data_IF_469036536366
#
_entry.id   IF_469036536366
#
_cell.length_a   1.000
_cell.length_b   1.000
_cell.length_c   1.000
_cell.angle_alpha   90.00
_cell.angle_beta   90.00
_cell.angle_gamma   90.00
#
_symmetry.space_group_name_H-M   'P 1'
#
loop_
_entity.id
_entity.type
_entity.pdbx_description
1 polymer ?
#
# COMPACT_ATOMS: atom_id res chain seq x y z
N UNK A 1 14.82 -20.05 -6.24
CA UNK A 1 13.36 -20.04 -6.25
C UNK A 1 13.19 -19.19 -4.80
N UNK A 2 13.30 -17.67 -4.72
CA UNK A 2 12.77 -17.04 -3.57
C UNK A 2 11.87 -17.16 -2.61
N UNK A 3 11.61 -17.34 -1.69
CA UNK A 3 10.57 -17.82 -0.83
C UNK A 3 9.76 -16.23 -1.04
N UNK A 4 8.55 -16.06 -0.93
CA UNK A 4 7.75 -15.36 -1.40
C UNK A 4 6.53 -15.07 0.27
N UNK A 5 6.26 -14.42 0.59
CA UNK A 5 4.73 -14.07 1.87
C UNK A 5 4.27 -13.11 1.52
N UNK A 6 3.16 -13.42 1.85
CA UNK A 6 2.13 -12.37 1.94
C UNK A 6 1.67 -12.74 4.06
N UNK A 7 1.59 -10.98 3.79
CA UNK A 7 0.99 -10.71 5.17
C UNK A 7 -0.53 -10.18 5.20
N UNK A 8 -1.29 -11.00 6.06
CA UNK A 8 -2.40 -10.86 6.32
C UNK A 8 -2.46 -8.97 7.23
N UNK A 9 -2.64 -8.09 6.29
CA UNK A 9 -2.77 -6.87 6.96
C UNK A 9 -4.14 -6.28 8.02
N UNK A 10 -4.88 -7.42 8.31
CA UNK A 10 -5.67 -7.15 8.83
C UNK A 10 -5.94 -7.96 10.28
N UNK A 11 -5.02 -8.92 10.60
CA UNK A 11 -4.76 -9.68 11.42
C UNK A 11 -3.32 -9.25 12.02
N UNK A 12 -2.80 -8.61 11.24
CA UNK A 12 -1.32 -7.55 11.50
C UNK A 12 -1.72 -6.22 12.60
N UNK A 13 -2.27 -5.57 11.74
CA UNK A 13 -3.44 -4.32 12.43
C UNK A 13 -3.78 -4.80 13.40
N UNK A 14 -5.15 -5.84 14.11
CA UNK A 14 -5.06 -6.10 14.73
C UNK A 14 -4.20 -6.52 16.21
N UNK A 15 -3.51 -7.44 16.12
CA UNK A 15 -2.26 -7.77 16.93
C UNK A 15 -1.45 -6.57 17.18
N UNK A 16 -1.19 -5.37 16.62
CA UNK A 16 -0.47 -4.21 16.59
C UNK A 16 -1.36 -3.46 17.75
N UNK A 17 -2.49 -3.46 17.36
CA UNK A 17 -3.48 -2.32 18.21
C UNK A 17 -4.17 -3.01 19.26
N UNK A 18 -4.38 -4.40 19.70
CA UNK A 18 -4.42 -4.83 20.81
C UNK A 18 -3.58 -4.48 21.81
N UNK A 19 -1.79 -5.07 21.27
CA UNK A 19 -0.31 -4.86 22.47
C UNK A 19 -0.29 -3.36 22.65
N UNK A 20 -0.83 -2.30 21.46
CA UNK A 20 -0.73 -0.79 21.77
C UNK A 20 -1.98 -0.35 23.12
N UNK A 21 -3.43 -0.89 23.20
CA UNK A 21 -4.28 -0.64 24.00
C UNK A 21 -3.53 -0.91 25.19
N UNK A 22 -2.99 -2.12 25.44
CA UNK A 22 -2.69 -2.16 26.79
C UNK A 22 -1.61 -1.62 27.40
N UNK A 23 -1.03 -0.29 26.44
CA UNK A 23 -0.79 0.33 27.48
C UNK A 23 -0.80 1.47 27.95
N UNK A 24 -1.00 2.17 28.70
CA UNK A 24 -1.84 3.20 29.63
C UNK A 24 -0.77 4.45 28.89
N UNK A 25 0.31 4.84 28.54
CA UNK A 25 0.50 5.75 28.00
C UNK A 25 0.18 6.02 26.65
N UNK A 26 -0.90 5.13 25.79
CA UNK A 26 -1.44 5.40 24.36
C UNK A 26 -2.56 5.30 24.39
N UNK A 27 -2.54 6.94 23.71
CA UNK A 27 -4.37 7.16 23.19
C UNK A 27 -4.87 7.20 22.03
N UNK A 28 -5.69 6.82 21.64
CA UNK A 28 -6.16 6.25 20.49
C UNK A 28 -7.41 8.21 20.44
N UNK A 29 -7.22 8.40 19.29
CA UNK A 29 -8.14 9.66 19.21
C UNK A 29 -8.31 9.46 17.41
N UNK A 30 -9.74 9.90 17.13
CA UNK A 30 -10.26 9.65 15.50
C UNK A 30 -9.81 10.79 14.90
N UNK A 31 -9.86 11.84 15.45
CA UNK A 31 -9.60 13.31 14.79
C UNK A 31 -8.33 14.18 15.57
N UNK A 32 -7.91 14.56 14.77
CA UNK A 32 -6.52 15.25 15.10
C UNK A 32 -6.51 16.38 16.00
N UNK A 33 -8.11 17.04 15.75
CA UNK A 33 -8.28 17.99 16.91
C UNK A 33 -8.92 17.81 17.53
N UNK A 34 -8.51 16.75 18.49
CA UNK A 34 -9.22 16.02 19.98
C UNK A 34 -7.72 16.32 20.21
N UNK A 35 -6.54 15.99 19.56
CA UNK A 35 -5.14 16.08 20.65
C UNK A 35 -4.74 17.97 20.42
N UNK A 36 -4.09 17.96 21.67
CA UNK A 36 -3.28 19.22 22.24
C UNK A 36 -2.04 18.61 21.79
N UNK A 37 -1.44 19.46 20.41
CA UNK A 37 -0.55 19.44 19.85
C UNK A 37 1.16 20.62 20.32
N UNK A 38 0.67 21.28 21.46
CA UNK A 38 1.45 22.27 21.88
C UNK A 38 2.11 21.33 22.90
N UNK A 39 3.71 21.83 22.48
CA UNK A 39 5.02 21.12 23.20
C UNK A 39 5.11 19.62 22.58
N UNK A 40 4.38 19.13 21.62
CA UNK A 40 4.26 18.14 21.26
C UNK A 40 5.38 17.43 20.18
N UNK A 41 5.82 16.76 20.02
CA UNK A 41 6.87 16.44 18.52
C UNK A 41 5.94 15.23 17.56
N UNK A 42 5.39 15.72 16.42
CA UNK A 42 4.15 14.81 15.43
C UNK A 42 5.33 14.51 14.49
N UNK A 43 4.62 12.49 14.40
CA UNK A 43 5.11 12.16 13.23
C UNK A 43 4.13 11.98 12.27
N UNK A 44 4.14 12.58 10.96
CA UNK A 44 3.07 12.81 10.29
C UNK A 44 3.03 11.40 8.73
N UNK A 45 2.44 10.73 9.06
CA UNK A 45 2.49 9.46 7.74
C UNK A 45 1.37 9.71 6.54
N UNK A 46 0.56 10.93 6.85
CA UNK A 46 -0.67 11.30 5.87
C UNK A 46 0.00 12.19 4.24
N UNK A 47 0.46 12.12 3.40
CA UNK A 47 1.18 12.69 2.25
C UNK A 47 0.09 13.29 1.79
N UNK A 48 0.79 14.62 1.57
CA UNK A 48 -0.70 15.30 0.88
C UNK A 48 -0.28 15.74 -0.82
N UNK A 49 -1.62 14.73 -0.76
CA UNK A 49 -1.30 14.59 -2.62
C UNK A 49 -1.67 15.92 -3.60
N UNK A 50 -1.29 17.46 -3.03
CA UNK A 50 -1.73 18.37 -3.80
C UNK A 50 -0.91 19.11 -4.93
N UNK A 51 0.10 18.28 -4.71
CA UNK A 51 0.84 17.93 -6.27
C UNK A 51 0.77 17.40 -7.59
N UNK A 52 -0.34 16.58 -7.67
CA UNK A 52 -0.17 15.04 -8.36
C UNK A 52 -0.67 15.37 -9.99
N UNK A 53 -0.60 16.80 -10.32
CA UNK A 53 -1.39 17.02 -11.81
C UNK A 53 -0.45 16.06 -13.41
N UNK A 54 1.38 15.74 -12.82
CA UNK A 54 1.68 15.34 -13.74
C UNK A 54 3.19 14.67 -13.49
N UNK A 55 2.41 14.23 -11.90
CA UNK A 55 3.48 13.00 -11.27
C UNK A 55 3.14 11.51 -11.63
N UNK A 56 4.01 10.83 -11.71
CA UNK A 56 4.04 9.38 -11.74
C UNK A 56 3.51 8.37 -10.34
N UNK A 57 2.54 7.78 -10.61
CA UNK A 57 1.74 6.69 -9.35
C UNK A 57 2.15 5.59 -9.63
N UNK A 58 1.99 4.60 -8.83
CA UNK A 58 1.46 3.30 -9.32
C UNK A 58 0.47 3.43 -8.67
N UNK A 59 -1.00 3.30 -9.02
CA UNK A 59 -2.19 2.99 -8.62
C UNK A 59 -3.00 1.61 -9.00
N UNK A 60 -4.07 1.47 -8.49
CA UNK A 60 -4.31 -0.31 -8.59
C UNK A 60 -5.64 -0.33 -8.15
N UNK A 61 -6.17 -1.51 -8.48
CA UNK A 61 -7.85 -2.17 -7.32
C UNK A 61 -7.12 -3.47 -7.57
N UNK A 62 -7.53 -4.07 -6.37
CA UNK A 62 -7.34 -5.46 -5.56
C UNK A 62 -9.28 -5.95 -5.65
N UNK A 63 -9.35 -7.22 -6.09
CA UNK A 63 -10.25 -7.86 -5.38
C UNK A 63 -10.46 -9.31 -4.55
N UNK A 64 -10.68 -9.50 -3.50
CA UNK A 64 -10.17 -11.11 -3.32
C UNK A 64 -11.84 -11.90 -3.46
N UNK A 65 -10.88 -13.01 -4.14
CA UNK A 65 -12.07 -13.74 -4.88
C UNK A 65 -12.24 -15.36 -4.20
N UNK A 66 -13.29 -15.83 -4.23
CA UNK A 66 -13.73 -17.25 -3.24
C UNK A 66 -13.78 -17.57 -4.50
N UNK A 67 -13.73 -19.49 -4.81
CA UNK A 67 -14.24 -20.10 -5.33
C UNK A 67 -14.70 -21.80 -4.80
N UNK A 68 -15.79 -22.00 -5.52
CA UNK A 68 -16.14 -23.53 -5.07
C UNK A 68 -15.36 -24.28 -5.26
N UNK A 69 -14.59 -24.58 -6.47
CA UNK A 69 -13.84 -25.38 -7.10
C UNK A 69 -12.23 -24.83 -6.78
N UNK A 70 -10.86 -25.76 -6.59
CA UNK A 70 -9.69 -25.60 -6.73
C UNK A 70 -9.37 -24.80 -7.83
N UNK A 71 -9.49 -23.30 -8.24
CA UNK A 71 -8.64 -22.43 -9.34
C UNK A 71 -7.22 -22.29 -8.92
N UNK A 72 -6.24 -22.34 -7.97
CA UNK A 72 -5.44 -21.33 -7.87
C UNK A 72 -3.99 -22.46 -7.38
N UNK A 73 -3.02 -22.68 -7.13
CA UNK A 73 -1.88 -22.89 -6.94
C UNK A 73 -1.44 -22.33 -6.09
N UNK A 74 -1.63 -22.83 -4.62
CA UNK A 74 -1.48 -21.63 -3.24
C UNK A 74 0.88 -22.01 -3.15
N UNK A 75 1.29 -22.67 -3.56
CA UNK A 75 2.77 -22.49 -3.71
C UNK A 75 2.98 -21.29 -5.07
N UNK A 76 1.84 -21.01 -5.89
CA UNK A 76 3.28 -20.30 -6.97
C UNK A 76 2.03 -18.86 -6.72
N UNK A 77 2.86 -17.99 -6.56
CA UNK A 77 2.67 -16.23 -6.69
C UNK A 77 2.99 -15.53 -8.39
N UNK A 78 1.68 -15.42 -8.91
CA UNK A 78 2.14 -14.75 -10.10
C UNK A 78 2.36 -12.97 -9.39
N UNK A 79 3.77 -12.69 -9.68
CA UNK A 79 3.76 -11.09 -9.76
C UNK A 79 4.18 -10.44 -10.61
N UNK A 80 3.42 -9.46 -11.00
CA UNK A 80 3.73 -8.81 -12.16
C UNK A 80 3.85 -9.30 -13.65
N UNK A 81 2.16 -9.99 -13.53
CA UNK A 81 1.54 -10.76 -14.98
C UNK A 81 1.55 -9.75 -16.43
N UNK A 82 2.78 -9.12 -16.67
CA UNK A 82 2.73 -7.76 -18.21
C UNK A 82 2.11 -8.36 -19.34
N UNK A 83 1.40 -10.02 -19.43
CA UNK A 83 0.41 -9.88 -20.77
C UNK A 83 -0.38 -9.53 -20.42
N UNK A 84 -1.11 -8.35 -20.50
CA UNK A 84 -1.59 -7.86 -20.50
C UNK A 84 -1.68 -6.34 -21.41
N UNK A 85 -3.01 -5.69 -21.80
CA UNK A 85 -2.90 -3.98 -22.77
C UNK A 85 -2.70 -3.44 -22.44
N UNK A 86 -1.19 -2.51 -22.28
CA UNK A 86 0.21 -1.71 -21.74
C UNK A 86 -0.86 -0.15 -22.34
N UNK A 87 -1.62 -0.14 -23.13
CA UNK A 87 -1.69 1.41 -23.34
C UNK A 87 -1.70 2.48 -23.27
N UNK A 88 -0.02 2.00 -23.69
CA UNK A 88 1.15 3.05 -24.16
C UNK A 88 2.03 3.62 -21.88
N UNK A 89 1.31 2.69 -21.36
CA UNK A 89 1.63 3.04 -19.56
C UNK A 89 2.32 1.56 -19.50
N UNK A 90 2.53 1.85 -17.89
CA UNK A 90 3.16 0.08 -17.41
C UNK A 90 1.79 -0.97 -16.31
N UNK A 91 1.19 -1.82 -17.40
CA UNK A 91 0.32 -2.58 -16.52
C UNK A 91 0.74 -3.78 -16.29
N UNK A 92 0.02 -4.12 -14.87
CA UNK A 92 0.49 -5.64 -14.75
C UNK A 92 -0.59 -6.14 -13.90
N UNK A 93 -0.64 -7.96 -13.42
CA UNK A 93 -1.44 -8.21 -12.72
C UNK A 93 -1.11 -8.89 -11.71
N UNK A 94 -1.47 -8.86 -10.39
CA UNK A 94 -1.06 -9.72 -9.50
C UNK A 94 -1.93 -10.95 -9.36
N UNK A 95 -1.72 -11.98 -8.93
CA UNK A 95 -2.54 -13.06 -8.76
C UNK A 95 -1.48 -13.83 -7.42
N UNK A 96 -2.50 -13.60 -6.03
CA UNK A 96 -1.78 -13.28 -5.21
C UNK A 96 -2.76 -14.81 -4.41
N UNK A 97 -2.24 -16.32 -4.41
CA UNK A 97 -3.68 -17.34 -3.84
C UNK A 97 -3.35 -17.41 -2.44
N UNK A 98 -4.37 -17.18 -1.42
CA UNK A 98 -4.06 -17.73 -0.05
C UNK A 98 -4.25 -19.05 0.34
N UNK A 99 -4.94 -19.95 -0.55
CA UNK A 99 -5.14 -20.90 -0.59
C UNK A 99 -5.92 -21.58 -2.32
N UNK A 100 -5.94 -23.04 -2.30
CA UNK A 100 -6.28 -23.09 -3.62
C UNK A 100 -7.68 -22.92 -4.20
N UNK A 101 -9.01 -22.38 -3.31
CA UNK A 101 -9.70 -21.47 -3.31
C UNK A 101 -10.20 -19.83 -3.11
N UNK A 102 -8.75 -19.26 -3.11
CA UNK A 102 -9.13 -18.44 -2.38
C UNK A 102 -7.59 -17.65 -3.30
N UNK A 103 -8.20 -16.17 -3.78
CA UNK A 103 -6.62 -15.53 -4.52
C UNK A 103 -7.47 -13.65 -4.38
N UNK A 104 -6.59 -12.93 -3.83
CA UNK A 104 -6.12 -11.28 -4.24
C UNK A 104 -5.46 -11.61 -6.00
N UNK A 105 -6.40 -10.82 -6.37
CA UNK A 105 -6.23 -10.40 -7.99
C UNK A 105 -6.21 -8.69 -8.05
N UNK A 106 -5.31 -8.47 -8.45
CA UNK A 106 -4.93 -6.70 -8.27
C UNK A 106 -4.74 -6.28 -9.91
N UNK A 107 -5.48 -5.08 -10.46
CA UNK A 107 -4.73 -4.72 -11.47
C UNK A 107 -4.17 -3.57 -10.90
N UNK A 108 -2.99 -3.64 -11.72
CA UNK A 108 -1.88 -2.17 -10.96
C UNK A 108 -1.43 -1.77 -13.08
N UNK A 109 -1.26 -0.03 -12.41
CA UNK A 109 -1.29 0.79 -13.44
C UNK A 109 0.32 1.78 -12.97
N UNK A 110 1.14 2.13 -13.93
CA UNK A 110 2.00 3.16 -13.59
C UNK A 110 1.88 4.56 -14.39
N UNK A 111 1.29 5.18 -13.96
CA UNK A 111 1.17 6.35 -14.99
C UNK A 111 0.58 7.58 -13.94
N UNK A 112 0.05 8.30 -14.73
CA UNK A 112 -0.70 9.97 -13.99
C UNK A 112 -1.87 9.49 -13.59
N UNK A 113 -2.61 10.11 -12.60
CA UNK A 113 -4.08 9.84 -12.58
C UNK A 113 -5.23 10.06 -13.44
N UNK A 114 -4.68 10.94 -14.17
CA UNK A 114 -5.83 11.49 -14.97
C UNK A 114 -6.03 10.67 -16.17
N UNK A 115 -5.84 9.78 -16.49
CA UNK A 115 -6.39 8.91 -17.65
C UNK A 115 -7.32 7.90 -17.34
N UNK A 116 -8.76 8.76 -17.59
CA UNK A 116 -9.89 8.05 -17.72
C UNK A 116 -9.95 6.41 -17.81
N UNK A 117 -9.43 6.19 -19.11
CA UNK A 117 -9.37 4.93 -19.65
C UNK A 117 -8.45 3.71 -18.74
N UNK A 118 -7.81 4.01 -18.45
CA UNK A 118 -6.89 3.15 -17.27
C UNK A 118 -7.33 2.98 -15.64
N UNK A 119 -8.39 3.47 -15.39
CA UNK A 119 -8.86 3.32 -14.15
C UNK A 119 -10.70 2.45 -14.06
N UNK A 120 -10.43 2.29 -15.53
CA UNK A 120 -11.74 1.03 -15.29
C UNK A 120 -11.05 -0.31 -14.96
N UNK A 121 -11.13 -0.14 -13.73
CA UNK A 121 -10.36 -1.42 -12.98
C UNK A 121 -11.30 -3.10 -12.89
N UNK A 122 -12.57 -1.96 -13.14
CA UNK A 122 -13.90 -3.60 -12.47
C UNK A 122 -13.98 -4.42 -14.21
N UNK A 123 -13.66 -3.63 -15.32
CA UNK A 123 -13.49 -4.65 -16.43
C UNK A 123 -12.88 -5.16 -16.67
N UNK A 124 -11.34 -4.47 -16.18
CA UNK A 124 -9.79 -4.54 -16.08
C UNK A 124 -9.94 -6.61 -15.56
N UNK A 125 -10.18 -6.45 -14.12
CA UNK A 125 -10.91 -7.30 -13.08
C UNK A 125 -11.13 -8.36 -13.69
N UNK A 126 -12.29 -8.41 -13.86
CA UNK A 126 -13.15 -9.15 -14.65
C UNK A 126 -12.76 -10.04 -15.95
N UNK A 127 -12.43 -8.96 -17.10
CA UNK A 127 -11.84 -9.64 -18.06
C UNK A 127 -10.72 -10.60 -18.09
N UNK A 128 -9.87 -10.17 -16.89
CA UNK A 128 -8.47 -11.02 -16.55
C UNK A 128 -8.78 -12.10 -15.33
N UNK A 129 -10.16 -12.44 -14.81
CA UNK A 129 -10.26 -13.48 -14.15
C UNK A 129 -11.36 -14.39 -15.08
N UNK A 130 -11.78 -13.49 -16.12
CA UNK A 130 -12.78 -14.45 -16.61
C UNK A 130 -12.53 -15.31 -17.69
N UNK A 131 -11.07 -14.38 -18.28
CA UNK A 131 -10.54 -14.86 -20.30
C UNK A 131 -9.71 -15.12 -19.50
N UNK A 132 -8.67 -14.18 -19.08
CA UNK A 132 -6.80 -15.14 -18.31
C UNK A 132 -7.00 -16.17 -17.69
N UNK A 133 -6.86 -15.93 -16.68
CA UNK A 133 -7.64 -17.19 -15.83
C UNK A 133 -8.73 -18.31 -15.85
N UNK A 134 -9.01 -18.02 -16.68
CA UNK A 134 -10.57 -18.94 -16.80
C UNK A 134 -11.61 -19.32 -15.93
N UNK A 135 -11.27 -18.21 -14.68
CA UNK A 135 -12.40 -18.23 -13.61
C UNK A 135 -13.99 -17.55 -13.96
N UNK A 136 -15.19 -18.71 -13.89
CA UNK A 136 -16.09 -18.23 -14.57
C UNK A 136 -17.10 -17.95 -12.93
N UNK A 137 -16.88 -19.12 -12.01
CA UNK A 137 -17.65 -18.50 -10.76
C UNK A 137 -16.82 -18.50 -9.79
N UNK A 138 -16.72 -17.21 -9.33
CA UNK A 138 -16.22 -16.79 -8.37
C UNK A 138 -17.05 -15.71 -7.47
N UNK A 139 -16.95 -15.34 -6.37
CA UNK A 139 -17.53 -14.68 -5.33
C UNK A 139 -16.33 -13.60 -4.88
N UNK A 140 -16.89 -12.39 -4.84
CA UNK A 140 -15.48 -11.26 -4.65
C UNK A 140 -16.47 -11.17 -3.16
N UNK A 141 -15.45 -11.39 -2.40
CA UNK A 141 -15.72 -11.11 -0.86
C UNK A 141 -14.77 -9.57 -0.22
N UNK A 142 -13.82 -9.15 -0.87
CA UNK A 142 -13.06 -8.09 -0.67
C UNK A 142 -12.53 -7.45 -1.69
N UNK A 143 -12.73 -5.85 -1.87
CA UNK A 143 -12.14 -5.09 -2.33
C UNK A 143 -11.09 -4.04 -1.62
N UNK A 144 -10.39 -3.49 -2.50
CA UNK A 144 -9.27 -2.54 -2.00
C UNK A 144 -8.59 -1.74 -3.78
N UNK A 145 -9.01 -0.50 -3.21
CA UNK A 145 -8.73 0.15 -4.32
C UNK A 145 -7.05 1.40 -3.71
N UNK A 146 -6.32 2.13 -4.44
CA UNK A 146 -5.10 2.59 -3.59
C UNK A 146 -4.50 3.61 -5.17
N UNK A 147 -3.66 4.37 -4.79
CA UNK A 147 -2.59 5.15 -5.25
C UNK A 147 -1.05 5.09 -4.88
N UNK A 148 -0.23 4.85 -5.09
CA UNK A 148 1.00 5.09 -4.17
C UNK A 148 2.03 6.03 -4.97
N UNK A 149 2.15 6.84 -4.01
CA UNK A 149 2.93 7.92 -5.39
C UNK A 149 4.31 7.63 -5.08
N UNK A 150 4.97 7.46 -6.42
CA UNK A 150 5.84 7.65 -7.22
C UNK A 150 7.36 9.18 -7.53
N UNK A 151 6.67 9.40 -6.87
CA UNK A 151 7.81 10.67 -6.77
C UNK A 151 8.08 11.23 -5.32
N UNK A 152 9.24 12.57 -4.73
CA UNK A 152 9.76 12.75 -3.73
C UNK A 152 8.36 13.50 -3.54
N UNK A 153 8.03 13.27 -2.27
CA UNK A 153 6.74 14.21 -1.22
C UNK A 153 7.29 16.02 -1.28
N UNK A 154 6.89 16.84 -1.25
CA UNK A 154 7.61 17.79 -1.22
C UNK A 154 7.67 18.42 0.62
N UNK A 155 9.39 18.45 1.15
CA UNK A 155 9.25 18.35 2.37
C UNK A 155 9.00 20.16 2.60
N UNK A 156 7.98 19.72 3.60
CA UNK A 156 7.57 21.07 3.93
C UNK A 156 7.69 20.77 5.77
N UNK A 157 8.94 21.66 5.69
CA UNK A 157 9.63 21.59 7.24
C UNK A 157 8.68 22.75 7.93
N UNK A 158 8.62 21.37 8.73
CA UNK A 158 7.15 21.84 9.94
C UNK A 158 8.15 22.15 11.49
N UNK A 159 8.98 23.06 12.24
CA UNK A 159 9.31 22.95 13.92
C UNK A 159 8.00 21.83 14.30
N UNK A 160 8.89 21.07 14.99
CA UNK A 160 8.20 19.49 16.02
C UNK A 160 7.22 19.00 15.15
N UNK A 161 7.70 18.80 13.88
CA UNK A 161 6.99 17.56 13.07
C UNK A 161 8.49 16.98 11.72
N UNK A 162 8.19 15.70 11.94
CA UNK A 162 8.73 14.76 11.00
C UNK A 162 7.69 14.03 10.05
N UNK A 163 7.61 13.74 8.68
CA UNK A 163 7.19 13.01 7.58
C UNK A 163 7.79 11.94 7.85
N UNK A 164 6.67 10.51 8.00
CA UNK A 164 7.13 9.25 8.34
C UNK A 164 6.63 8.64 7.27
N UNK A 165 6.97 7.60 6.79
CA UNK A 165 6.44 6.57 5.88
C UNK A 165 6.28 6.66 4.55
N UNK A 166 5.07 6.99 3.48
CA UNK A 166 5.34 7.43 2.22
C UNK A 166 5.10 8.64 2.41
N UNK A 167 4.58 9.64 3.24
CA UNK A 167 4.74 11.04 3.81
C UNK A 167 6.08 11.28 3.57
N UNK A 168 7.18 10.89 4.19
CA UNK A 168 8.34 10.97 4.71
C UNK A 168 9.24 10.55 2.79
N UNK A 169 8.96 10.41 2.39
CA UNK A 169 9.45 9.52 0.64
C UNK A 169 10.07 8.39 1.10
N UNK A 170 9.41 7.11 1.96
CA UNK A 170 10.28 6.21 2.20
C UNK A 170 9.94 4.74 1.24
N UNK A 171 9.29 5.53 -0.02
CA UNK A 171 8.74 4.72 -1.20
C UNK A 171 9.67 4.60 -2.40
N UNK A 172 10.26 3.83 -2.85
CA UNK A 172 11.24 3.03 -3.43
C UNK A 172 10.53 3.89 -4.93
N UNK A 173 10.54 4.38 -5.35
CA UNK A 173 10.51 5.55 -6.82
C UNK A 173 10.41 4.84 -7.97
N UNK A 174 11.26 3.53 -8.25
CA UNK A 174 10.99 2.40 -9.37
C UNK A 174 10.62 1.49 -8.75
N UNK A 175 9.67 1.60 -7.58
CA UNK A 175 9.12 -0.03 -7.64
C UNK A 175 7.74 0.12 -7.16
N UNK A 176 7.21 1.32 -6.06
CA UNK A 176 6.13 1.64 -5.01
C UNK A 176 6.62 1.42 -3.97
N UNK A 177 7.85 -0.16 -3.63
CA UNK A 177 8.14 -0.58 -2.36
C UNK A 177 8.27 0.17 -1.65
N UNK A 178 7.82 0.26 -0.31
CA UNK A 178 8.11 0.97 0.93
C UNK A 178 8.30 0.43 2.45
N UNK A 179 7.62 -0.98 2.73
CA UNK A 179 7.49 -1.86 3.45
C UNK A 179 9.10 -1.59 3.86
N UNK A 180 10.52 -2.19 3.38
CA UNK A 180 11.79 -2.17 4.00
C UNK A 180 12.27 -0.77 4.50
N UNK A 181 11.69 0.12 3.80
CA UNK A 181 12.82 1.59 3.85
C UNK A 181 11.53 2.01 5.01
N UNK A 182 10.09 1.82 5.65
CA UNK A 182 9.86 1.81 6.88
C UNK A 182 10.41 1.17 8.17
N UNK A 183 10.74 0.18 7.68
CA UNK A 183 11.50 -0.63 8.83
C UNK A 183 12.35 0.31 9.32
N UNK A 184 13.61 0.26 8.34
CA UNK A 184 14.61 0.84 8.50
C UNK A 184 14.44 2.19 9.15
N UNK A 185 13.58 3.18 8.35
CA UNK A 185 13.22 4.55 9.45
C UNK A 185 12.72 4.12 11.02
N UNK A 186 11.78 3.35 11.14
CA UNK A 186 11.28 3.23 12.62
C UNK A 186 12.79 2.95 13.67
N UNK A 187 13.31 2.07 12.82
CA UNK A 187 14.71 1.58 13.90
C UNK A 187 15.36 2.72 13.99
N UNK A 188 15.54 3.27 13.03
CA UNK A 188 16.35 5.05 13.23
C UNK A 188 15.58 5.84 13.81
N UNK A 189 14.48 6.11 14.27
CA UNK A 189 13.56 7.11 14.91
C UNK A 189 13.77 6.22 16.68
N UNK A 190 13.60 5.15 16.61
CA UNK A 190 13.75 4.47 17.84
C UNK A 190 15.03 4.69 18.64
N UNK A 191 16.06 4.77 17.68
CA UNK A 191 17.68 5.21 18.46
C UNK A 191 17.66 6.34 18.42
N UNK A 192 16.60 7.29 17.83
CA UNK A 192 17.13 8.40 18.13
C UNK A 192 15.89 9.33 18.88
N UNK A 193 15.50 8.72 19.46
CA UNK A 193 14.02 9.45 19.93
C UNK A 193 14.05 10.16 20.97
N UNK A 194 15.13 10.36 21.94
CA UNK A 194 15.52 11.22 22.60
C UNK A 194 15.59 12.53 22.25
N UNK A 195 17.07 12.33 21.12
CA UNK A 195 17.82 13.77 20.51
C UNK A 195 16.51 13.94 19.04
N UNK A 196 15.35 13.69 19.23
CA UNK A 196 14.77 13.46 17.81
C UNK A 196 14.74 15.19 17.08
N UNK A 197 14.94 16.04 17.96
CA UNK A 197 14.81 17.60 17.75
C UNK A 197 15.99 17.87 17.12
N UNK A 198 17.41 17.29 17.54
CA UNK A 198 18.68 17.90 16.96
C UNK A 198 19.02 17.03 15.62
N UNK A 199 18.92 15.83 15.92
CA UNK A 199 18.67 15.13 14.35
C UNK A 199 18.39 15.47 13.15
N UNK A 200 18.70 15.12 12.14
CA UNK A 200 18.40 15.38 10.97
C UNK A 200 17.83 13.64 10.64
N UNK A 201 16.32 13.43 10.06
CA UNK A 201 15.61 12.64 10.31
C UNK A 201 15.78 12.32 8.88
N UNK A 202 16.79 11.74 8.15
CA UNK A 202 17.02 11.63 6.25
C UNK A 202 16.59 12.85 5.54
#
# INVERSE_FOLDING_TARGET
>A
NMPYQTIDSGLFYQKIIDKLKQNTNICFFKNINEVNTENSYIFNSVSNAADSKNNLWQHFSGVEIETIKNSFDDEIFNLMDFDCDQKNSVHFFYTLPYSKTKALIETTWISDLNSASLIDYDNQLKNYIENKLRIKNYKIIFKETGAIPLFHPKNIKKLNQVEIGTAGGMTRLSTGYTFSNIQEQSKYIRKNIENIKNTKIF
#
